data_IF_026365357958
#
_entry.id   IF_026365357958
#
_cell.length_a   1.000
_cell.length_b   1.000
_cell.length_c   1.000
_cell.angle_alpha   90.00
_cell.angle_beta   90.00
_cell.angle_gamma   90.00
#
_symmetry.space_group_name_H-M   'P 1'
#
loop_
_entity.id
_entity.type
_entity.pdbx_description
1 polymer ?
#
# COMPACT_ATOMS: atom_id res chain seq x y z
N UNK A 1 4.53 91.75 23.29
CA UNK A 1 3.79 91.30 24.04
C UNK A 1 3.56 89.93 24.22
N UNK A 2 4.04 89.52 25.53
CA UNK A 2 2.41 89.29 26.64
C UNK A 2 1.75 88.18 26.22
N UNK A 3 1.05 87.10 26.84
CA UNK A 3 1.67 86.70 28.28
C UNK A 3 1.34 85.52 28.72
N UNK A 4 2.02 84.33 29.68
CA UNK A 4 1.82 83.86 30.79
C UNK A 4 1.48 83.09 30.42
N UNK A 5 2.11 81.92 31.38
CA UNK A 5 1.53 80.69 32.50
C UNK A 5 0.73 79.84 32.30
N UNK A 6 0.86 78.40 32.70
CA UNK A 6 0.62 77.91 33.36
C UNK A 6 1.17 76.28 33.04
N UNK A 7 1.20 75.97 34.52
CA UNK A 7 2.06 74.43 34.62
C UNK A 7 0.72 73.48 35.19
N UNK A 8 0.37 72.06 34.66
CA UNK A 8 -0.05 71.41 35.90
C UNK A 8 0.51 70.25 36.34
N UNK A 9 1.64 70.14 37.48
CA UNK A 9 1.64 69.17 37.91
C UNK A 9 1.48 67.14 37.04
N UNK A 10 2.61 67.04 37.74
CA UNK A 10 2.77 65.05 37.91
C UNK A 10 1.84 64.47 38.81
N UNK A 11 1.05 63.39 37.90
CA UNK A 11 0.49 62.45 38.51
C UNK A 11 0.82 60.88 37.99
N UNK A 12 1.31 60.29 39.05
CA UNK A 12 1.39 58.83 39.41
C UNK A 12 1.59 57.92 38.10
N UNK A 13 3.02 58.11 37.40
CA UNK A 13 3.67 56.59 36.89
C UNK A 13 3.77 55.43 37.95
N UNK A 14 3.15 54.78 38.35
CA UNK A 14 3.19 53.69 38.95
C UNK A 14 1.94 52.40 39.24
N UNK A 15 0.73 52.43 38.39
CA UNK A 15 -0.19 51.50 38.37
C UNK A 15 -0.87 51.27 36.92
N UNK A 16 -0.22 51.28 36.42
CA UNK A 16 -0.24 50.55 34.87
C UNK A 16 0.43 49.23 34.62
N UNK A 17 1.45 48.64 35.44
CA UNK A 17 2.00 47.80 34.65
C UNK A 17 1.99 46.69 35.51
N UNK A 18 0.82 46.19 35.76
CA UNK A 18 0.07 45.16 36.62
C UNK A 18 -0.77 44.39 36.17
N UNK A 19 -1.80 45.01 34.80
CA UNK A 19 -2.49 44.53 34.70
C UNK A 19 -2.17 43.74 32.80
N UNK A 20 -1.21 44.18 32.63
CA UNK A 20 -0.78 43.11 31.32
C UNK A 20 -0.08 42.07 31.46
N UNK A 21 0.01 41.21 32.57
CA UNK A 21 0.69 40.16 33.36
C UNK A 21 -0.19 39.10 33.75
N UNK A 22 -1.87 39.07 33.76
CA UNK A 22 -2.42 37.86 34.11
C UNK A 22 -3.88 38.14 33.07
N UNK A 23 -3.10 37.82 31.60
CA UNK A 23 -4.10 37.74 30.54
C UNK A 23 -3.06 36.77 29.97
N UNK A 24 -2.05 35.82 30.31
CA UNK A 24 -1.85 34.50 29.98
C UNK A 24 -2.71 33.37 29.43
N UNK A 25 -3.92 33.84 28.28
CA UNK A 25 -4.92 32.88 28.41
C UNK A 25 -4.00 31.45 28.41
N UNK A 26 -4.60 30.63 28.81
CA UNK A 26 -4.40 29.02 28.78
C UNK A 26 -4.92 28.95 27.68
N UNK A 27 -4.07 29.01 26.50
CA UNK A 27 -4.50 28.14 25.62
C UNK A 27 -3.91 26.86 25.78
N UNK A 28 -5.22 25.93 26.07
CA UNK A 28 -4.70 24.61 26.42
C UNK A 28 -4.54 24.35 25.16
N UNK A 29 -3.31 23.35 25.47
CA UNK A 29 -2.25 22.99 24.60
C UNK A 29 -3.00 22.12 23.62
N UNK A 30 -3.90 22.39 22.49
CA UNK A 30 -4.46 21.54 21.51
C UNK A 30 -2.80 20.73 21.08
N UNK A 31 -3.35 19.01 22.26
CA UNK A 31 -2.32 18.18 21.40
C UNK A 31 -2.79 17.79 20.15
N UNK A 32 -2.34 18.44 18.98
CA UNK A 32 -2.64 17.78 17.94
C UNK A 32 -2.99 16.21 17.97
N UNK A 33 -4.35 15.90 17.49
CA UNK A 33 -4.28 14.74 17.22
C UNK A 33 -3.26 13.93 16.16
N UNK A 34 -2.79 12.35 16.41
CA UNK A 34 -2.01 12.11 15.74
C UNK A 34 -1.60 12.29 14.55
N UNK A 35 -0.67 12.99 14.50
CA UNK A 35 -0.38 13.17 12.57
C UNK A 35 -0.33 11.79 11.88
N UNK A 36 -1.45 11.18 11.92
CA UNK A 36 -1.66 10.14 11.82
C UNK A 36 -0.85 9.40 9.76
N UNK A 37 -0.40 8.61 10.30
CA UNK A 37 0.79 7.62 9.28
C UNK A 37 0.46 6.71 8.85
N UNK A 38 -0.15 6.06 7.87
CA UNK A 38 -0.71 4.77 7.69
C UNK A 38 -0.36 4.03 8.36
N UNK A 39 -1.42 3.53 8.49
CA UNK A 39 -1.85 2.25 9.78
C UNK A 39 -1.41 0.82 8.97
N UNK A 40 -0.80 0.22 10.29
CA UNK A 40 -0.02 -1.03 9.19
C UNK A 40 -1.13 -2.19 10.45
N UNK A 41 -1.27 -3.07 9.21
CA UNK A 41 -1.99 -4.43 9.03
C UNK A 41 -1.14 -5.21 8.96
N UNK A 42 -1.23 -6.31 9.71
CA UNK A 42 -1.40 -6.35 11.31
C UNK A 42 -0.07 -5.11 11.99
N UNK A 43 -0.47 -4.89 13.26
CA UNK A 43 0.02 -3.61 14.01
C UNK A 43 1.22 -4.80 14.43
N UNK A 44 2.11 -3.90 14.84
CA UNK A 44 3.34 -4.76 15.24
C UNK A 44 3.10 -5.59 16.76
N UNK A 45 3.09 -6.38 17.09
CA UNK A 45 2.69 -7.32 17.75
C UNK A 45 4.14 -7.20 18.91
N UNK A 46 4.31 -7.49 20.62
CA UNK A 46 4.40 -7.10 21.33
C UNK A 46 4.45 -7.93 22.82
N UNK A 47 5.60 -8.97 22.88
CA UNK A 47 5.33 -9.77 23.88
C UNK A 47 4.79 -9.10 25.62
N UNK A 48 4.98 -9.55 26.92
CA UNK A 48 4.46 -9.20 28.06
C UNK A 48 5.41 -8.06 28.15
N UNK A 49 6.89 -8.53 27.47
CA UNK A 49 8.04 -7.16 28.10
C UNK A 49 7.99 -6.30 26.95
N UNK A 50 7.59 -6.33 26.01
CA UNK A 50 7.30 -5.29 24.84
C UNK A 50 7.94 -5.46 23.89
N UNK A 51 9.07 -6.51 23.75
CA UNK A 51 9.75 -6.58 22.56
C UNK A 51 8.51 -7.05 21.66
N UNK A 52 9.24 -6.78 20.47
CA UNK A 52 8.56 -7.55 18.90
C UNK A 52 8.30 -9.11 18.92
N UNK A 53 7.16 -9.57 18.72
CA UNK A 53 7.14 -10.97 18.50
C UNK A 53 7.90 -10.80 17.22
N UNK A 54 8.27 -12.16 16.93
CA UNK A 54 8.72 -12.71 15.49
C UNK A 54 7.68 -13.75 14.70
N UNK A 55 7.24 -13.21 13.81
CA UNK A 55 5.76 -14.18 13.22
C UNK A 55 6.71 -15.03 12.52
N UNK A 56 5.78 -16.68 12.75
CA UNK A 56 6.35 -17.30 11.51
C UNK A 56 6.21 -17.46 10.31
N UNK A 57 6.73 -17.75 9.49
CA UNK A 57 5.94 -17.77 7.56
C UNK A 57 5.99 -19.43 7.66
N UNK A 58 4.71 -19.37 6.43
CA UNK A 58 4.27 -20.60 5.90
C UNK A 58 4.20 -20.18 4.53
N UNK A 59 4.80 -21.63 3.86
CA UNK A 59 3.94 -21.21 2.49
C UNK A 59 2.54 -21.75 2.12
N UNK A 60 2.06 -20.71 1.35
CA UNK A 60 0.33 -20.34 1.09
C UNK A 60 -0.18 -20.67 -0.06
N UNK A 61 -0.85 -22.20 -0.57
CA UNK A 61 -1.22 -22.22 -1.39
C UNK A 61 -2.75 -21.60 -1.85
N UNK A 62 -2.97 -21.86 -3.19
CA UNK A 62 -4.30 -21.05 -3.48
C UNK A 62 -5.11 -21.17 -2.67
N UNK A 63 -5.57 -22.67 -2.72
CA UNK A 63 -7.17 -22.84 -1.19
C UNK A 63 -6.69 -22.57 0.08
N UNK A 64 -5.60 -22.62 0.56
CA UNK A 64 -5.32 -22.30 1.82
C UNK A 64 -5.57 -20.54 2.02
N UNK A 65 -5.58 -19.85 1.09
CA UNK A 65 -5.76 -18.27 0.40
C UNK A 65 -6.83 -17.99 0.59
N UNK A 66 -7.58 -18.88 -0.44
CA UNK A 66 -8.93 -18.64 -1.15
C UNK A 66 -9.96 -19.00 0.57
N UNK A 67 -9.37 -19.90 1.05
CA UNK A 67 -10.40 -19.96 2.22
C UNK A 67 -10.50 -19.02 3.73
N UNK A 68 -9.17 -18.91 3.50
CA UNK A 68 -9.18 -17.60 4.47
C UNK A 68 -9.32 -16.21 3.99
N UNK A 69 -9.70 -15.70 2.69
CA UNK A 69 -10.34 -15.07 2.25
C UNK A 69 -11.76 -14.99 2.05
N UNK A 70 -12.20 -16.39 2.21
CA UNK A 70 -13.74 -16.79 2.56
C UNK A 70 -14.03 -16.55 4.07
N UNK A 71 -13.16 -16.84 5.03
CA UNK A 71 -13.53 -16.75 6.61
C UNK A 71 -13.58 -14.49 6.70
N UNK A 72 -12.78 -14.38 6.11
CA UNK A 72 -12.14 -13.11 6.10
C UNK A 72 -14.17 -12.32 5.14
N UNK A 73 -14.05 -13.01 4.31
CA UNK A 73 -15.47 -12.38 3.65
C UNK A 73 -17.18 -12.44 3.70
N UNK A 74 -16.98 -13.62 4.87
CA UNK A 74 -18.22 -13.69 5.67
C UNK A 74 -17.91 -12.88 7.23
N UNK A 75 -16.47 -12.78 7.83
CA UNK A 75 -16.61 -12.05 9.08
C UNK A 75 -17.00 -10.68 8.68
N UNK A 76 -16.33 -10.00 7.47
CA UNK A 76 -17.42 -8.64 7.01
C UNK A 76 -19.09 -8.75 6.37
N UNK A 77 -19.43 -9.98 6.08
CA UNK A 77 -20.64 -9.91 5.68
C UNK A 77 -21.44 -9.69 7.11
N UNK A 78 -21.21 -10.49 8.14
CA UNK A 78 -21.74 -10.24 9.30
C UNK A 78 -21.77 -9.26 10.29
N UNK A 79 -20.39 -7.94 9.75
CA UNK A 79 -20.62 -6.97 10.30
C UNK A 79 -21.24 -5.73 9.24
N UNK A 80 -21.77 -6.36 8.40
CA UNK A 80 -22.81 -5.21 7.00
C UNK A 80 -21.47 -4.06 6.46
N UNK A 81 -19.79 -4.88 6.36
CA UNK A 81 -19.02 -4.18 5.97
C UNK A 81 -18.55 -4.48 4.58
N UNK A 82 -18.36 -3.87 3.96
CA UNK A 82 -17.61 -4.39 2.77
C UNK A 82 -16.18 -3.55 2.24
N UNK A 83 -15.68 -4.48 1.98
CA UNK A 83 -13.22 -4.58 2.23
C UNK A 83 -13.19 -4.15 0.72
N UNK A 84 -12.33 -3.60 0.38
CA UNK A 84 -11.76 -3.43 -1.23
C UNK A 84 -10.31 -3.37 -1.01
N UNK A 85 -9.65 -4.14 -1.43
CA UNK A 85 -8.26 -4.03 -1.37
C UNK A 85 -7.42 -4.48 -2.68
N UNK A 86 -6.52 -3.33 -3.00
CA UNK A 86 -5.45 -3.39 -4.01
C UNK A 86 -4.17 -4.62 -3.41
N UNK A 87 -4.03 -5.80 -4.20
CA UNK A 87 -2.89 -6.96 -3.88
C UNK A 87 -2.05 -6.75 -4.68
N UNK A 88 -0.83 -7.05 -4.70
CA UNK A 88 0.46 -6.99 -5.59
C UNK A 88 1.45 -8.25 -5.10
N UNK A 89 2.17 -8.64 -6.22
CA UNK A 89 2.89 -9.99 -6.25
C UNK A 89 2.41 -10.95 -5.59
N UNK A 90 3.24 -11.97 -4.90
CA UNK A 90 3.00 -13.97 -4.75
C UNK A 90 1.57 -13.88 -4.35
N UNK A 91 0.92 -13.06 -4.60
CA UNK A 91 -0.98 -13.30 -3.90
C UNK A 91 -1.45 -13.34 -5.29
N UNK A 92 -1.25 -12.23 -6.36
CA UNK A 92 -1.65 -12.16 -7.82
C UNK A 92 -1.44 -13.36 -8.58
N UNK A 93 -0.14 -13.68 -8.37
CA UNK A 93 0.77 -14.76 -9.22
C UNK A 93 0.15 -16.27 -8.53
N UNK A 94 -0.65 -16.89 -7.81
CA UNK A 94 -1.14 -17.45 -6.82
C UNK A 94 -2.64 -17.56 -7.04
N UNK A 95 -3.01 -16.54 -6.44
CA UNK A 95 -5.01 -16.72 -6.94
C UNK A 95 -5.09 -17.15 -8.38
N UNK A 96 -4.37 -15.71 -9.05
CA UNK A 96 -5.14 -15.17 -10.34
C UNK A 96 -4.09 -15.66 -11.55
N UNK A 97 -2.87 -15.58 -11.62
CA UNK A 97 -2.78 -16.09 -12.59
C UNK A 97 -1.85 -17.01 -12.73
N UNK A 98 -1.95 -17.93 -11.77
CA UNK A 98 -1.38 -19.50 -11.14
C UNK A 98 -0.09 -19.55 -12.06
N UNK A 99 0.91 -18.60 -11.63
CA UNK A 99 1.88 -18.95 -11.99
C UNK A 99 3.20 -19.47 -10.92
N UNK A 100 2.86 -19.16 -10.00
CA UNK A 100 2.90 -19.89 -8.95
C UNK A 100 2.63 -20.84 -8.14
N UNK A 101 2.86 -21.93 -7.24
CA UNK A 101 1.98 -22.78 -6.50
C UNK A 101 1.29 -22.38 -5.15
N UNK A 102 2.39 -21.29 -4.95
CA UNK A 102 2.65 -21.08 -3.11
C UNK A 102 3.26 -19.30 -3.05
N UNK A 103 2.23 -18.97 -2.06
CA UNK A 103 3.49 -17.42 -1.85
C UNK A 103 3.41 -17.47 -0.17
N UNK A 104 4.29 -16.68 0.40
CA UNK A 104 4.23 -16.90 1.70
C UNK A 104 3.01 -15.78 2.60
N UNK A 105 2.76 -14.48 1.92
CA UNK A 105 1.61 -13.81 2.36
C UNK A 105 0.61 -13.19 1.13
N UNK A 106 -0.27 -12.38 1.29
CA UNK A 106 -1.15 -11.58 0.81
C UNK A 106 -0.31 -9.94 1.05
N UNK A 107 0.18 -9.37 0.23
CA UNK A 107 0.70 -8.00 0.35
C UNK A 107 -0.73 -7.13 -0.43
N UNK A 108 -1.07 -6.23 0.67
CA UNK A 108 -2.17 -5.16 0.01
C UNK A 108 -1.80 -3.83 0.23
N UNK A 109 -2.47 -2.80 -0.12
CA UNK A 109 -2.56 -1.86 -0.31
C UNK A 109 -3.90 -1.01 -0.23
N UNK A 110 -4.65 0.09 0.83
CA UNK A 110 -5.65 0.74 0.46
C UNK A 110 -5.91 1.74 -0.45
N UNK A 111 -6.68 1.78 -0.95
CA UNK A 111 -7.08 3.12 -1.86
C UNK A 111 -6.70 4.46 -0.95
N UNK A 112 -7.69 4.34 0.66
CA UNK A 112 -7.07 5.39 1.26
C UNK A 112 -6.44 4.99 2.66
N UNK A 113 -5.19 5.10 2.74
CA UNK A 113 -4.58 5.02 3.71
C UNK A 113 -4.98 5.26 5.21
N UNK A 114 -5.67 6.01 5.34
CA UNK A 114 -6.30 6.45 6.42
C UNK A 114 -7.71 6.01 6.90
N UNK A 115 -8.25 5.24 6.02
CA UNK A 115 -9.60 3.99 6.11
C UNK A 115 -9.74 3.88 7.49
N UNK A 116 -10.95 4.23 7.63
CA UNK A 116 -10.90 3.29 9.14
C UNK A 116 -11.12 1.75 8.46
N UNK A 117 -11.20 1.09 7.58
CA UNK A 117 -11.56 0.01 7.29
C UNK A 117 -10.37 -0.80 7.62
N UNK A 118 -9.17 -0.10 7.60
CA UNK A 118 -7.67 -0.85 8.43
C UNK A 118 -8.18 -1.92 9.56
N UNK A 119 -9.29 -1.29 10.37
CA UNK A 119 -9.52 -2.26 11.70
C UNK A 119 -10.10 -3.29 11.29
N UNK A 120 -11.41 -3.40 10.45
CA UNK A 120 -12.45 -4.49 9.78
C UNK A 120 -11.38 -5.33 9.43
N UNK A 121 -10.48 -5.12 8.49
CA UNK A 121 -9.88 -5.94 7.50
C UNK A 121 -8.67 -6.58 9.04
N UNK A 122 -7.83 -5.88 9.54
CA UNK A 122 -7.21 -6.26 10.57
C UNK A 122 -8.06 -7.79 11.66
N UNK A 123 -9.42 -7.30 12.00
CA UNK A 123 -10.16 -7.98 12.73
C UNK A 123 -10.65 -9.26 11.77
N UNK A 124 -11.20 -9.24 10.66
CA UNK A 124 -11.20 -10.32 10.18
C UNK A 124 -10.02 -11.11 9.35
N UNK A 125 -8.80 -10.95 9.17
CA UNK A 125 -7.51 -11.57 8.91
C UNK A 125 -7.10 -12.48 10.65
N UNK A 126 -7.61 -11.46 11.46
CA UNK A 126 -6.87 -12.29 12.58
C UNK A 126 -8.16 -13.63 12.95
N UNK A 127 -9.25 -13.38 12.87
CA UNK A 127 -10.27 -14.01 12.71
C UNK A 127 -10.11 -15.54 12.05
N UNK A 128 -9.81 -15.21 10.63
CA UNK A 128 -9.42 -16.66 9.23
C UNK A 128 -8.04 -17.07 10.23
N UNK A 129 -7.42 -16.29 10.37
CA UNK A 129 -5.91 -17.35 11.08
C UNK A 129 -5.98 -17.69 12.57
N UNK A 130 -6.90 -17.48 12.70
CA UNK A 130 -7.65 -18.32 14.60
C UNK A 130 -8.41 -19.20 14.34
N UNK A 131 -8.99 -19.30 13.29
CA UNK A 131 -9.90 -20.85 12.78
C UNK A 131 -9.10 -21.02 12.48
N UNK A 132 -7.82 -21.17 11.71
CA UNK A 132 -6.77 -22.58 11.48
C UNK A 132 -5.81 -22.72 11.93
N UNK A 133 -6.07 -22.44 13.87
CA UNK A 133 -4.95 -22.46 14.58
C UNK A 133 -3.57 -21.44 14.66
N UNK A 134 -3.43 -20.22 13.82
CA UNK A 134 -2.21 -19.51 13.13
C UNK A 134 -1.61 -20.14 12.32
N UNK A 135 -2.28 -21.62 11.06
CA UNK A 135 -1.42 -21.82 10.55
C UNK A 135 -1.19 -20.86 8.75
N UNK A 136 -2.14 -19.45 8.86
CA UNK A 136 -1.75 -18.65 7.78
C UNK A 136 -0.29 -17.74 8.04
N UNK A 137 0.09 -17.73 9.46
CA UNK A 137 1.27 -16.99 9.98
C UNK A 137 1.05 -15.85 10.33
N UNK A 138 1.68 -14.97 11.10
CA UNK A 138 1.21 -13.54 11.63
C UNK A 138 0.64 -12.54 10.64
N UNK A 139 1.96 -12.35 9.74
CA UNK A 139 1.77 -10.99 8.50
C UNK A 139 1.73 -12.10 7.42
N UNK A 140 0.53 -13.15 7.31
CA UNK A 140 -0.29 -13.54 6.07
C UNK A 140 -0.98 -13.10 4.95
N UNK A 141 -1.37 -11.41 5.29
CA UNK A 141 -1.97 -10.45 4.96
C UNK A 141 -1.53 -9.52 5.24
N UNK A 142 -0.77 -8.51 4.94
CA UNK A 142 -0.03 -7.46 5.34
C UNK A 142 0.04 -6.27 4.29
N UNK A 143 -0.14 -5.05 5.16
CA UNK A 143 0.01 -3.75 3.92
C UNK A 143 1.21 -3.03 3.92
N UNK A 144 2.36 -4.25 4.35
CA UNK A 144 4.18 -3.41 4.61
C UNK A 144 4.55 -3.11 3.04
N UNK A 145 3.56 -3.11 2.17
CA UNK A 145 4.10 -2.72 0.51
C UNK A 145 3.37 -0.54 0.57
N UNK A 146 2.57 -0.80 1.18
CA UNK A 146 1.81 0.60 1.72
C UNK A 146 2.37 1.79 2.16
N UNK A 147 3.82 1.46 3.09
CA UNK A 147 4.90 2.40 3.57
C UNK A 147 5.96 3.02 3.10
N UNK A 148 5.48 2.13 2.17
CA UNK A 148 6.37 2.57 0.75
C UNK A 148 6.23 3.24 -0.18
N UNK A 149 4.81 3.36 0.03
CA UNK A 149 4.21 4.53 -1.22
C UNK A 149 3.85 5.91 -0.72
N UNK A 150 4.25 6.94 -1.78
CA UNK A 150 3.81 8.01 -1.70
C UNK A 150 2.19 8.36 -1.55
N UNK A 151 1.43 8.90 -0.44
CA UNK A 151 0.05 8.57 -0.78
C UNK A 151 -0.68 9.40 -2.18
N UNK A 152 0.03 9.98 -2.91
CA UNK A 152 -0.20 10.17 -4.56
C UNK A 152 -0.44 9.13 -5.17
N UNK A 153 0.85 8.06 -5.29
CA UNK A 153 0.82 6.94 -5.77
C UNK A 153 0.15 5.76 -5.35
N UNK A 154 -0.08 5.85 -4.12
CA UNK A 154 -1.23 5.02 -3.53
C UNK A 154 -2.70 5.09 -4.00
N UNK A 155 -2.93 6.55 -3.65
CA UNK A 155 -4.28 6.52 -4.80
C UNK A 155 -3.89 6.44 -6.17
N UNK A 156 -3.34 6.65 -6.75
CA UNK A 156 -3.47 6.74 -8.61
C UNK A 156 -3.40 5.15 -8.70
N UNK A 157 -2.63 4.46 -7.98
CA UNK A 157 -2.14 2.97 -7.87
C UNK A 157 -3.52 2.52 -7.84
N UNK A 158 -4.60 2.64 -7.15
CA UNK A 158 -6.03 2.26 -6.23
C UNK A 158 -6.52 2.42 -8.03
N UNK A 159 -7.17 3.76 -7.93
CA UNK A 159 -7.84 4.45 -9.12
C UNK A 159 -7.32 3.76 -10.59
N UNK A 160 -6.39 3.06 -11.01
CA UNK A 160 -5.82 2.23 -11.60
C UNK A 160 -6.08 0.83 -11.62
N UNK A 161 -6.10 0.15 -10.60
CA UNK A 161 -6.38 -0.62 -10.01
C UNK A 161 -8.04 -1.01 -10.42
N UNK A 162 -8.89 -0.21 -10.15
CA UNK A 162 -10.28 -0.13 -10.25
C UNK A 162 -10.85 -0.02 -11.55
N UNK A 163 -9.83 0.76 -12.54
CA UNK A 163 -9.72 0.85 -13.75
C UNK A 163 -9.47 -0.33 -14.69
N UNK A 164 -8.53 -1.14 -14.55
CA UNK A 164 -8.17 -2.44 -14.74
C UNK A 164 -9.36 -3.10 -14.51
N UNK A 165 -9.47 -3.26 -13.56
CA UNK A 165 -11.01 -4.05 -12.89
C UNK A 165 -10.63 -5.57 -12.84
N UNK A 166 -9.25 -6.00 -12.68
CA UNK A 166 -8.44 -7.14 -12.81
C UNK A 166 -9.43 -7.66 -10.98
N UNK A 167 -10.49 -8.61 -10.88
CA UNK A 167 -10.30 -9.19 -9.71
C UNK A 167 -9.67 -10.09 -9.70
N UNK A 168 -8.93 -10.48 -8.03
CA UNK A 168 -8.07 -11.47 -7.83
C UNK A 168 -9.08 -12.58 -6.81
N UNK A 169 -10.07 -11.85 -6.02
CA UNK A 169 -11.37 -12.37 -5.37
C UNK A 169 -12.35 -11.71 -4.84
N UNK A 170 -13.43 -12.18 -5.34
CA UNK A 170 -14.75 -11.87 -5.03
C UNK A 170 -15.74 -12.41 -4.24
N UNK A 171 -16.36 -11.66 -2.81
CA UNK A 171 -16.92 -12.68 -2.52
C UNK A 171 -18.46 -11.62 -1.42
N UNK A 172 -18.55 -10.32 -2.74
CA UNK A 172 -19.21 -9.11 -1.88
C UNK A 172 -21.08 -9.94 -2.04
N UNK A 173 -21.57 -9.30 -1.12
CA UNK A 173 -23.03 -9.81 -0.79
C UNK A 173 -23.80 -8.47 -0.75
N UNK A 174 -25.27 -8.45 -0.38
CA UNK A 174 -26.04 -7.64 -0.20
C UNK A 174 -26.10 -7.01 1.40
N UNK A 175 -25.08 -7.92 2.60
CA UNK A 175 -24.59 -8.01 3.49
C UNK A 175 -23.23 -7.47 3.79
N UNK A 176 -22.41 -7.32 2.52
CA UNK A 176 -21.17 -6.61 2.62
C UNK A 176 -20.58 -7.79 1.90
N UNK A 177 -18.79 -8.09 2.85
CA UNK A 177 -17.84 -9.04 2.00
C UNK A 177 -16.54 -8.32 1.96
N UNK A 178 -15.98 -9.00 0.72
CA UNK A 178 -14.42 -8.73 0.56
C UNK A 178 -14.29 -8.72 -1.45
N UNK A 179 -14.06 -7.75 -1.80
CA UNK A 179 -13.39 -7.58 -2.70
C UNK A 179 -11.63 -7.31 -3.09
N UNK A 180 -11.19 -8.15 -3.73
CA UNK A 180 -9.33 -7.77 -3.69
C UNK A 180 -9.09 -7.35 -5.62
N UNK A 181 -8.81 -6.34 -5.88
CA UNK A 181 -8.18 -6.17 -7.42
C UNK A 181 -6.70 -6.28 -7.20
N UNK A 182 -6.12 -6.77 -8.43
CA UNK A 182 -4.65 -6.99 -8.86
C UNK A 182 -4.51 -5.76 -8.78
N UNK A 183 -3.04 -4.91 -8.25
CA UNK A 183 -2.69 -4.09 -8.48
C UNK A 183 -2.30 -3.56 -10.48
N UNK A 184 -2.08 -2.34 -11.12
CA UNK A 184 -1.89 -2.10 -11.99
C UNK A 184 -0.57 -2.98 -12.72
N UNK A 185 -0.85 -3.49 -13.71
CA UNK A 185 0.37 -4.59 -14.82
C UNK A 185 1.34 -3.73 -14.90
N UNK A 186 1.45 -2.10 -14.89
CA UNK A 186 2.95 -1.93 -15.34
C UNK A 186 3.41 -1.48 -13.57
N UNK A 187 2.57 -1.37 -12.77
CA UNK A 187 2.83 -0.98 -11.09
C UNK A 187 4.17 -2.81 -10.62
N UNK A 188 3.21 -3.69 -11.25
CA UNK A 188 3.69 -5.02 -10.36
C UNK A 188 4.55 -5.19 -11.57
N UNK A 189 4.49 -5.03 -12.76
CA UNK A 189 6.31 -5.27 -13.45
C UNK A 189 7.48 -4.93 -13.19
N UNK A 190 7.62 -2.83 -12.60
CA UNK A 190 8.16 -2.11 -12.21
C UNK A 190 8.72 -3.00 -10.79
N UNK A 191 7.72 -3.04 -10.09
CA UNK A 191 8.17 -4.25 -8.86
C UNK A 191 9.08 -4.72 -9.32
N UNK A 192 9.22 -6.24 -9.77
CA UNK A 192 9.78 -6.80 -10.18
C UNK A 192 11.53 -6.43 -11.10
N UNK A 193 11.20 -5.73 -11.56
CA UNK A 193 12.22 -5.08 -12.67
C UNK A 193 13.39 -4.44 -11.69
N UNK A 194 12.67 -3.25 -10.44
CA UNK A 194 13.49 -3.35 -9.38
C UNK A 194 14.28 -4.25 -8.38
N UNK A 195 13.52 -5.59 -8.42
CA UNK A 195 14.00 -6.04 -7.20
C UNK A 195 15.08 -6.86 -8.43
N UNK A 196 15.32 -7.14 -9.21
CA UNK A 196 16.24 -7.64 -10.48
C UNK A 196 17.37 -6.83 -10.46
N UNK A 197 17.17 -5.63 -10.21
CA UNK A 197 18.16 -4.14 -10.17
C UNK A 197 18.95 -4.73 -8.56
N UNK A 198 18.86 -5.03 -7.84
CA UNK A 198 18.96 -5.61 -6.11
C UNK A 198 20.21 -6.73 -6.24
N UNK A 199 21.14 -6.85 -5.15
CA UNK A 199 21.76 -7.83 -5.20
C UNK A 199 21.30 -9.26 -4.71
N UNK A 200 19.97 -9.50 -4.29
CA UNK A 200 19.45 -10.84 -4.35
C UNK A 200 18.28 -10.75 -5.05
N UNK A 201 17.76 -10.60 -6.23
CA UNK A 201 16.83 -10.82 -7.23
C UNK A 201 16.03 -12.62 -6.99
N UNK A 202 14.86 -12.68 -6.83
CA UNK A 202 14.63 -13.84 -6.59
C UNK A 202 14.50 -14.65 -8.17
N UNK A 203 14.52 -16.06 -7.74
CA UNK A 203 14.82 -16.71 -9.12
C UNK A 203 13.46 -16.90 -10.01
N UNK A 204 12.74 -16.48 -8.95
CA UNK A 204 10.65 -16.16 -10.03
C UNK A 204 10.93 -14.99 -10.50
N UNK A 205 11.73 -14.07 -10.00
CA UNK A 205 11.65 -12.62 -10.84
C UNK A 205 11.08 -12.06 -11.96
N UNK A 206 12.07 -12.78 -12.95
CA UNK A 206 12.55 -12.73 -14.21
C UNK A 206 10.40 -13.47 -14.79
N UNK A 207 10.51 -14.71 -14.59
CA UNK A 207 9.00 -15.29 -15.03
C UNK A 207 8.03 -14.56 -14.58
N UNK A 208 8.17 -13.54 -13.95
CA UNK A 208 7.05 -13.09 -12.85
C UNK A 208 6.82 -11.53 -13.75
N UNK A 209 8.11 -10.96 -14.00
CA UNK A 209 8.37 -9.46 -15.06
C UNK A 209 7.48 -10.26 -16.25
N UNK A 210 8.17 -11.39 -16.89
CA UNK A 210 7.35 -11.63 -18.37
C UNK A 210 5.63 -11.95 -18.37
N UNK A 211 5.44 -12.32 -17.74
CA UNK A 211 3.96 -12.89 -17.15
C UNK A 211 3.07 -11.08 -16.92
N UNK A 212 3.58 -10.23 -16.16
CA UNK A 212 2.39 -8.99 -15.69
C UNK A 212 2.78 -8.00 -17.16
N UNK A 213 4.12 -8.10 -17.82
CA UNK A 213 4.23 -7.53 -18.88
C UNK A 213 3.28 -8.15 -20.36
N UNK A 214 3.39 -8.91 -20.03
CA UNK A 214 2.29 -10.04 -21.08
C UNK A 214 0.90 -9.79 -20.66
N UNK A 215 -0.04 -9.49 -19.44
CA UNK A 215 -0.86 -8.86 -19.21
C UNK A 215 -1.28 -7.53 -19.05
N UNK A 216 -0.45 -6.85 -19.26
CA UNK A 216 -0.33 -5.03 -19.62
C UNK A 216 -0.60 -4.98 -21.03
N UNK A 217 0.33 -6.09 -21.66
CA UNK A 217 0.14 -5.93 -23.53
C UNK A 217 -1.27 -6.26 -23.87
N UNK A 218 -1.97 -7.66 -23.23
CA UNK A 218 -3.53 -7.90 -23.57
C UNK A 218 -4.73 -7.10 -23.11
N UNK A 219 -4.88 -6.53 -21.84
CA UNK A 219 -5.35 -5.59 -20.98
C UNK A 219 -5.58 -4.33 -21.94
N UNK A 220 -4.32 -3.56 -22.67
CA UNK A 220 -4.39 -2.94 -23.29
C UNK A 220 -4.21 -2.96 -24.79
N UNK A 221 -4.31 -3.91 -25.45
CA UNK A 221 -4.59 -4.48 -26.50
C UNK A 221 -3.11 -4.02 -27.90
N UNK A 222 -2.19 -4.00 -26.99
CA UNK A 222 -0.92 -3.29 -27.83
C UNK A 222 -0.27 -4.70 -27.24
N UNK A 223 0.93 -4.89 -28.95
CA UNK A 223 1.79 -6.21 -29.18
C UNK A 223 3.39 -5.77 -28.19
N UNK A 224 3.36 -4.35 -28.13
CA UNK A 224 4.41 -3.87 -27.59
C UNK A 224 4.28 -3.03 -26.91
N UNK A 225 5.51 -2.33 -25.85
CA UNK A 225 5.53 -1.64 -25.10
C UNK A 225 7.02 -0.96 -25.58
N UNK A 226 6.98 0.39 -26.18
CA UNK A 226 8.31 1.35 -25.65
C UNK A 226 9.00 1.30 -24.63
N UNK A 227 10.50 0.84 -24.83
CA UNK A 227 11.26 0.88 -23.73
C UNK A 227 11.22 2.33 -23.27
N UNK A 228 11.45 3.37 -23.45
CA UNK A 228 10.88 4.80 -22.66
C UNK A 228 10.05 5.06 -21.82
N UNK A 229 8.69 3.73 -22.43
CA UNK A 229 7.30 4.26 -21.99
C UNK A 229 7.98 3.20 -20.05
N UNK A 230 8.52 2.53 -20.37
CA UNK A 230 8.69 1.60 -19.46
C UNK A 230 9.47 2.21 -18.28
N UNK A 231 10.25 2.74 -18.52
CA UNK A 231 11.72 3.58 -17.91
C UNK A 231 10.83 4.61 -16.77
N UNK A 232 10.04 5.48 -17.67
CA UNK A 232 8.77 6.59 -17.64
C UNK A 232 8.01 5.97 -16.23
N UNK A 233 7.57 4.62 -15.87
CA UNK A 233 7.01 3.91 -15.17
C UNK A 233 7.59 3.81 -14.01
N UNK A 234 8.92 3.48 -14.21
CA UNK A 234 9.82 2.80 -13.06
C UNK A 234 9.77 3.84 -12.11
N UNK A 235 10.69 5.25 -12.91
CA UNK A 235 10.58 6.58 -12.46
C UNK A 235 9.61 6.63 -11.57
N UNK A 236 8.23 7.15 -11.80
CA UNK A 236 6.96 7.57 -11.38
C UNK A 236 6.55 6.62 -10.18
N UNK A 237 7.01 5.30 -10.40
CA UNK A 237 6.89 4.51 -8.95
C UNK A 237 7.69 4.60 -8.00
N UNK A 238 9.03 5.45 -8.28
CA UNK A 238 9.90 5.38 -7.13
C UNK A 238 11.34 4.03 -7.14
N UNK A 239 11.17 3.48 -8.66
CA UNK A 239 11.63 1.99 -8.85
C UNK A 239 12.62 2.20 -9.87
N UNK A 240 13.66 1.14 -9.77
CA UNK A 240 15.40 1.24 -10.49
C UNK A 240 14.66 0.05 -11.43
N UNK A 241 15.75 0.70 -12.55
CA UNK A 241 15.36 -0.72 -14.05
C UNK A 241 16.64 0.18 -14.54
N UNK A 242 17.41 -0.98 -15.41
CA UNK A 242 18.40 -0.86 -15.97
C UNK A 242 18.34 -1.60 -17.37
N UNK A 243 18.62 -0.83 -18.48
CA UNK A 243 18.84 -1.06 -19.69
C UNK A 243 18.90 -2.96 -20.02
N UNK A 244 20.16 -3.33 -18.98
CA UNK A 244 20.08 -4.70 -19.18
C UNK A 244 19.12 -5.75 -18.50
N UNK A 245 18.96 -5.29 -17.28
CA UNK A 245 17.62 -5.76 -16.74
C UNK A 245 16.32 -5.78 -17.86
N UNK A 246 16.13 -4.82 -18.23
CA UNK A 246 14.68 -5.14 -19.62
C UNK A 246 15.10 -5.59 -20.40
N UNK A 247 16.29 -5.41 -21.02
CA UNK A 247 16.53 -6.64 -22.02
C UNK A 247 16.55 -8.05 -21.76
N UNK A 248 16.64 -8.59 -20.75
CA UNK A 248 16.90 -9.92 -19.83
C UNK A 248 15.33 -10.32 -20.05
N UNK A 249 14.75 -9.58 -19.56
CA UNK A 249 12.77 -9.68 -19.82
C UNK A 249 12.59 -9.79 -20.98
N UNK A 250 13.27 -8.91 -21.81
CA UNK A 250 12.50 -8.76 -23.44
C UNK A 250 12.81 -10.34 -24.04
N UNK A 251 14.27 -10.68 -23.87
CA UNK A 251 14.99 -12.09 -23.95
C UNK A 251 13.76 -13.64 -23.20
N UNK A 252 13.79 -13.04 -22.02
CA UNK A 252 12.92 -14.40 -21.43
C UNK A 252 11.60 -14.29 -22.26
N UNK A 253 10.70 -12.71 -22.69
CA UNK A 253 9.28 -12.52 -23.03
C UNK A 253 9.59 -13.47 -24.45
N UNK A 254 10.16 -13.37 -24.99
CA UNK A 254 10.56 -13.72 -26.60
C UNK A 254 10.62 -15.38 -26.58
N UNK A 255 11.50 -15.81 -25.74
CA UNK A 255 11.84 -17.30 -25.36
C UNK A 255 10.28 -18.04 -25.01
N UNK A 256 9.60 -17.06 -24.34
CA UNK A 256 8.13 -17.96 -23.88
C UNK A 256 7.11 -17.55 -25.02
N UNK A 257 6.95 -16.46 -25.78
CA UNK A 257 6.13 -15.78 -26.50
C UNK A 257 6.42 -16.64 -28.35
N UNK A 258 7.84 -16.14 -28.54
CA UNK A 258 8.01 -16.01 -30.43
C UNK A 258 8.14 -15.36 -30.44
N UNK A 259 7.90 -13.80 -29.87
CA UNK A 259 7.84 -12.41 -30.46
C UNK A 259 8.10 -11.23 -29.04
N UNK A 260 8.97 -10.17 -29.69
CA UNK A 260 9.21 -9.14 -28.43
C UNK A 260 8.59 -8.56 -28.22
N UNK A 261 8.43 -8.61 -26.77
CA UNK A 261 7.69 -6.90 -26.32
C UNK A 261 7.93 -5.87 -26.24
N UNK A 262 9.53 -5.83 -26.02
CA UNK A 262 9.80 -4.32 -26.21
C UNK A 262 10.05 -3.72 -26.93
N UNK A 263 9.46 -2.33 -27.91
CA UNK A 263 9.82 -1.37 -28.63
C UNK A 263 11.15 -0.33 -28.29
N UNK A 264 12.75 -0.41 -28.43
CA UNK A 264 13.87 -0.62 -28.33
C UNK A 264 13.74 1.02 -29.09
N UNK A 265 13.49 1.14 -30.28
CA UNK A 265 13.38 2.27 -31.17
C UNK A 265 11.96 3.26 -30.39
N UNK A 266 11.14 3.31 -29.89
CA UNK A 266 10.30 4.35 -29.54
C UNK A 266 10.77 5.54 -28.39
#
# INVERSE_FOLDING_TARGET
>A
MGSSNSKPQKGSSREKTRRQRQQTQQTAAQVSGPTGGPVMVPPPYRDAGGRPIGHMSYDLDKDTITRALDDMAAHHAQKNVTAKLVTVGGAVNTLYLQSRDTTHDVDFFLPDPQSPDHRAIHEAARHANRLVNGALGGEWLNNSTQLMMGRHVQHRLANEAFQQNTIVYDRVNHHGGLRIYAAPWSYAFCGKLNRLCTKNPRPYDIADSVVYLHEYLQSTRQHKVGAKTVFKWCEEYGKNVTKAVLQNVDEAYYTKYGVRAIDWTA
#
